data_IF_159396046535
#
_entry.id   IF_159396046535
#
_cell.length_a   1.000
_cell.length_b   1.000
_cell.length_c   1.000
_cell.angle_alpha   90.00
_cell.angle_beta   90.00
_cell.angle_gamma   90.00
#
_symmetry.space_group_name_H-M   'P 1'
#
loop_
_entity.id
_entity.type
_entity.pdbx_description
1 polymer ?
#
# COMPACT_ATOMS: atom_id res chain seq x y z
N UNK A 1 3.31 13.10 7.25
CA UNK A 1 1.86 13.80 7.04
C UNK A 1 1.79 15.19 7.30
N UNK A 2 2.23 16.36 7.17
CA UNK A 2 1.90 17.46 7.33
C UNK A 2 0.35 18.07 6.89
N UNK A 3 0.07 18.50 8.04
CA UNK A 3 -1.30 18.74 8.12
C UNK A 3 -2.98 17.58 7.36
N UNK A 4 -1.89 16.09 8.11
CA UNK A 4 -3.42 15.34 8.23
C UNK A 4 -3.47 14.58 6.98
N UNK A 5 -2.75 15.26 5.76
CA UNK A 5 -3.52 14.79 4.14
C UNK A 5 -2.46 13.72 4.15
N UNK A 6 -3.03 12.43 3.45
CA UNK A 6 -2.64 11.61 2.56
C UNK A 6 -1.74 11.93 1.35
N UNK A 7 -1.41 11.48 0.81
CA UNK A 7 -0.97 11.68 -0.64
C UNK A 7 -0.86 10.54 -1.73
N UNK A 8 -1.27 10.67 -3.00
CA UNK A 8 -1.51 9.28 -3.69
C UNK A 8 -0.45 9.38 -4.87
N UNK A 9 0.47 10.64 -4.39
CA UNK A 9 2.03 10.47 -5.59
C UNK A 9 2.50 9.15 -5.32
N UNK A 10 3.43 9.23 -6.69
CA UNK A 10 3.89 7.76 -6.99
C UNK A 10 4.76 8.24 -7.88
N UNK A 11 5.80 8.03 -7.70
CA UNK A 11 7.56 8.57 -8.35
C UNK A 11 8.46 7.28 -8.23
N UNK A 12 9.04 7.24 -9.68
CA UNK A 12 9.78 6.88 -9.63
C UNK A 12 12.03 6.88 -9.61
N UNK A 13 12.34 7.01 -9.27
CA UNK A 13 14.19 7.25 -8.92
C UNK A 13 14.53 6.46 -10.09
N UNK A 14 15.01 6.95 -11.11
CA UNK A 14 16.10 6.25 -12.23
C UNK A 14 17.58 6.87 -11.97
N UNK A 15 18.34 5.94 -11.11
CA UNK A 15 20.07 6.18 -10.27
C UNK A 15 20.89 6.20 -11.56
N UNK A 16 20.59 5.97 -12.89
CA UNK A 16 21.62 5.72 -13.68
C UNK A 16 21.70 7.30 -14.41
N UNK A 17 20.48 7.85 -14.15
CA UNK A 17 19.93 9.24 -15.10
C UNK A 17 20.44 10.34 -13.84
N UNK A 18 20.16 9.82 -12.58
CA UNK A 18 19.70 10.91 -11.91
C UNK A 18 18.58 11.49 -11.32
N UNK A 19 17.41 11.00 -11.86
CA UNK A 19 16.41 12.08 -12.05
C UNK A 19 15.55 11.48 -11.41
N UNK A 20 14.10 11.55 -10.80
CA UNK A 20 13.12 11.36 -10.68
C UNK A 20 11.65 11.82 -11.49
N UNK A 21 10.79 10.86 -11.90
CA UNK A 21 9.48 10.68 -12.49
C UNK A 21 8.33 10.46 -11.85
N UNK A 22 7.36 11.12 -12.02
CA UNK A 22 5.76 10.92 -11.54
C UNK A 22 5.27 9.95 -12.22
N UNK A 23 4.86 9.29 -11.85
CA UNK A 23 3.83 7.89 -12.67
C UNK A 23 2.39 8.21 -11.91
N UNK A 24 1.51 7.43 -12.75
CA UNK A 24 0.27 6.95 -12.37
C UNK A 24 0.36 7.03 -10.99
N UNK A 25 -0.20 7.89 -10.63
CA UNK A 25 -1.20 7.76 -9.35
C UNK A 25 -1.65 6.84 -8.41
N UNK A 26 -1.44 6.49 -7.06
CA UNK A 26 -2.10 5.12 -5.92
C UNK A 26 -3.64 5.87 -6.48
N UNK A 27 -4.53 4.58 -6.83
CA UNK A 27 -5.82 4.20 -7.00
C UNK A 27 -6.81 5.22 -6.13
N UNK A 28 -8.02 5.87 -5.99
CA UNK A 28 -8.42 6.14 -5.24
C UNK A 28 -9.40 5.24 -4.50
N UNK A 29 -9.48 4.95 -3.62
CA UNK A 29 -9.94 4.01 -2.79
C UNK A 29 -11.75 3.87 -2.39
N UNK A 30 -12.22 2.73 -2.55
CA UNK A 30 -13.82 2.34 -2.60
C UNK A 30 -14.09 2.62 -1.15
N UNK A 31 -13.53 3.44 -0.04
CA UNK A 31 -14.31 4.04 1.16
C UNK A 31 -12.62 4.65 1.58
N UNK A 32 -13.06 5.76 2.12
CA UNK A 32 -11.63 6.74 2.69
C UNK A 32 -11.19 7.93 1.72
N UNK A 33 -10.22 8.53 1.98
CA UNK A 33 -9.54 9.52 1.11
C UNK A 33 -8.31 8.90 0.35
N UNK A 34 -8.19 9.08 -0.66
CA UNK A 34 -6.88 8.60 -1.23
C UNK A 34 -5.98 9.04 -1.12
N UNK A 35 -5.18 7.99 -1.04
CA UNK A 35 -3.36 7.84 -0.30
C UNK A 35 -3.85 7.06 0.60
N UNK A 36 -2.59 6.78 1.17
CA UNK A 36 -2.21 6.09 2.33
C UNK A 36 -1.04 6.05 2.99
N UNK A 37 -1.22 6.31 4.38
CA UNK A 37 -0.10 6.28 5.32
C UNK A 37 0.48 4.77 5.73
N UNK A 38 1.74 4.43 6.15
CA UNK A 38 1.89 3.36 6.52
C UNK A 38 1.90 1.71 5.87
N UNK A 39 1.45 2.48 4.02
CA UNK A 39 1.17 0.95 3.54
C UNK A 39 2.45 0.27 3.47
N UNK A 40 2.38 -1.19 2.92
CA UNK A 40 3.53 -1.80 2.52
C UNK A 40 3.80 -1.56 0.83
N UNK A 41 4.51 -2.28 0.62
CA UNK A 41 5.04 -3.32 -0.66
C UNK A 41 5.74 -3.76 -1.04
N UNK A 42 6.15 -4.74 -2.01
CA UNK A 42 6.65 -5.51 -2.85
C UNK A 42 6.31 -5.94 -4.25
N UNK A 43 7.66 -6.21 -5.10
CA UNK A 43 8.03 -6.38 -6.53
C UNK A 43 7.63 -8.11 -6.23
N UNK A 44 6.81 -8.26 -7.22
CA UNK A 44 6.19 -9.96 -7.95
C UNK A 44 5.92 -9.85 -9.19
N UNK A 45 6.73 -10.64 -10.31
CA UNK A 45 6.49 -11.13 -11.11
C UNK A 45 6.40 -9.89 -12.29
N UNK A 46 7.52 -9.03 -12.42
CA UNK A 46 7.19 -7.49 -12.97
C UNK A 46 6.70 -6.74 -12.70
N UNK A 47 5.61 -7.13 -11.28
CA UNK A 47 4.47 -5.53 -10.87
C UNK A 47 4.96 -5.25 -9.05
N UNK A 48 4.10 -4.31 -8.80
CA UNK A 48 4.43 -3.87 -7.79
C UNK A 48 3.08 -3.67 -6.89
N UNK A 49 3.12 -4.55 -5.93
CA UNK A 49 1.90 -5.07 -5.19
C UNK A 49 2.49 -4.30 -3.86
N UNK A 50 1.24 -3.27 -3.59
CA UNK A 50 0.84 -2.34 -2.65
C UNK A 50 -0.82 -2.84 -1.69
N UNK A 51 0.15 -2.87 -0.11
CA UNK A 51 -0.64 -3.56 0.62
C UNK A 51 -0.99 -2.51 1.78
N UNK A 52 -2.27 -2.21 1.86
CA UNK A 52 -3.02 -1.69 3.38
C UNK A 52 -2.83 0.00 3.17
N UNK A 53 -2.61 0.10 4.63
CA UNK A 53 -2.51 1.82 5.03
C UNK A 53 -3.41 1.96 5.67
N UNK A 54 -3.31 3.63 6.18
CA UNK A 54 -4.10 4.24 6.87
C UNK A 54 -4.67 5.63 6.27
N UNK A 55 -5.67 5.87 6.94
CA UNK A 55 -6.32 7.32 7.01
C UNK A 55 -6.47 7.91 7.91
N UNK A 56 -6.70 9.22 8.08
CA UNK A 56 -7.72 10.23 9.25
C UNK A 56 -8.57 11.74 8.67
N UNK A 57 -9.31 11.67 9.75
CA UNK A 57 -10.30 12.35 8.63
C UNK A 57 -10.33 13.30 10.15
N UNK A 58 -11.12 14.77 10.47
CA UNK A 58 -11.64 15.10 11.62
C UNK A 58 -12.34 14.42 12.41
N UNK A 59 -12.95 13.30 11.71
CA UNK A 59 -14.02 12.52 12.53
C UNK A 59 -13.45 11.22 12.78
N UNK A 60 -12.32 10.83 12.33
CA UNK A 60 -11.95 9.43 13.13
C UNK A 60 -11.18 9.31 11.60
N UNK A 61 -10.54 8.02 11.84
CA UNK A 61 -9.70 7.44 10.84
C UNK A 61 -9.69 5.67 10.54
N UNK A 62 -9.04 5.26 9.58
CA UNK A 62 -9.04 3.54 9.04
C UNK A 62 -8.29 3.34 8.67
N UNK A 63 -8.41 2.19 8.50
CA UNK A 63 -7.05 1.24 7.60
C UNK A 63 -7.92 0.22 6.64
N UNK A 64 -6.72 0.31 5.53
CA UNK A 64 -7.45 -0.27 4.07
C UNK A 64 -7.20 -1.79 4.33
N UNK A 65 -7.68 -2.79 3.71
CA UNK A 65 -7.66 -4.12 2.81
C UNK A 65 -7.57 -4.18 1.61
N UNK A 66 -7.59 -3.29 0.60
CA UNK A 66 -6.80 -2.74 -0.92
C UNK A 66 -5.73 -3.74 -0.79
N UNK A 67 -5.28 -4.43 -1.54
CA UNK A 67 -4.10 -4.52 -2.58
C UNK A 67 -4.22 -3.96 -4.11
N UNK A 68 -3.41 -3.15 -4.36
CA UNK A 68 -3.20 -2.66 -5.57
C UNK A 68 -1.82 -2.87 -6.45
N UNK A 69 -1.99 -3.20 -7.65
CA UNK A 69 -0.96 -3.85 -8.73
C UNK A 69 -0.85 -2.83 -9.36
N UNK A 70 0.34 -2.62 -9.29
CA UNK A 70 1.33 -1.65 -10.25
C UNK A 70 1.69 -2.48 -11.83
N UNK A 71 1.53 -2.13 -13.02
CA UNK A 71 2.32 -2.54 -14.14
C UNK A 71 3.43 -1.16 -14.76
N UNK A 72 4.18 -1.45 -14.36
CA UNK A 72 5.33 -0.51 -14.66
C UNK A 72 5.30 -0.33 -15.77
N UNK A 73 5.06 -1.01 -17.18
CA UNK A 73 5.53 -1.29 -18.72
C UNK A 73 4.06 -0.01 -18.98
N UNK A 74 2.81 -0.52 -18.44
CA UNK A 74 1.42 0.20 -18.73
C UNK A 74 1.39 1.31 -18.07
N UNK A 75 2.24 1.85 -16.98
CA UNK A 75 2.23 2.85 -16.02
C UNK A 75 0.51 3.04 -15.52
N UNK A 76 -0.32 1.89 -15.09
CA UNK A 76 -1.24 1.82 -14.61
C UNK A 76 -1.31 0.84 -13.37
N UNK A 77 -2.62 1.11 -12.76
CA UNK A 77 -2.98 0.41 -11.19
C UNK A 77 -3.65 -0.62 -11.74
N UNK A 78 -4.39 -1.56 -11.18
CA UNK A 78 -5.23 -2.54 -10.78
C UNK A 78 -5.73 -3.01 -9.37
N UNK A 79 -6.88 -2.92 -8.88
CA UNK A 79 -6.87 -4.16 -7.51
C UNK A 79 -6.77 -5.01 -7.65
N UNK A 80 -5.92 -5.73 -6.98
CA UNK A 80 -6.44 -7.53 -6.73
C UNK A 80 -6.68 -7.43 -5.64
N UNK A 81 -6.61 -8.70 -5.33
CA UNK A 81 -7.43 -9.39 -4.37
C UNK A 81 -7.18 -8.72 -2.66
N UNK A 82 -8.25 -8.76 -1.54
CA UNK A 82 -7.96 -8.14 -0.74
C UNK A 82 -7.68 -8.64 0.56
N UNK A 83 -6.85 -8.13 1.57
CA UNK A 83 -6.10 -8.52 2.90
C UNK A 83 -7.42 -8.99 3.77
N UNK A 84 -7.01 -10.10 3.76
CA UNK A 84 -7.81 -10.56 5.00
C UNK A 84 -8.20 -9.84 6.45
N UNK A 85 -7.29 -8.80 6.59
CA UNK A 85 -7.18 -8.13 7.62
C UNK A 85 -6.39 -6.90 7.02
N UNK A 86 -7.23 -5.90 7.34
CA UNK A 86 -6.79 -4.43 6.87
C UNK A 86 -6.22 -4.23 8.21
N UNK A 87 -5.04 -3.69 7.54
CA UNK A 87 -3.78 -3.37 8.49
C UNK A 87 -2.73 -1.73 7.45
N UNK A 88 -2.15 -1.43 8.49
CA UNK A 88 -1.53 -0.64 8.16
C UNK A 88 0.12 -0.69 8.93
N UNK A 89 0.79 -0.09 8.77
CA UNK A 89 2.44 -0.28 9.47
C UNK A 89 2.86 -1.79 9.45
N UNK A 90 2.49 -2.30 8.54
CA UNK A 90 3.30 -3.77 8.32
C UNK A 90 4.23 -4.04 7.49
N UNK A 91 4.68 -5.02 7.66
CA UNK A 91 5.58 -5.72 6.29
C UNK A 91 5.40 -6.46 5.39
N UNK A 92 5.73 -6.27 3.77
CA UNK A 92 5.92 -6.71 2.83
C UNK A 92 6.85 -7.67 2.08
N UNK A 93 6.87 -8.49 1.93
CA UNK A 93 7.52 -9.25 1.37
C UNK A 93 8.14 -10.74 0.40
N UNK A 94 8.87 -10.66 -0.61
CA UNK A 94 8.36 -11.64 -1.68
C UNK A 94 8.82 -13.28 -0.97
N UNK A 95 8.63 -14.33 -1.27
CA UNK A 95 9.56 -15.31 -0.73
C UNK A 95 8.63 -16.57 -2.27
N UNK A 96 9.48 -16.56 -2.72
CA UNK A 96 9.80 -17.70 -4.03
C UNK A 96 8.33 -16.76 -4.66
N UNK A 97 7.01 -17.32 -5.29
CA UNK A 97 5.95 -17.22 -6.24
C UNK A 97 4.83 -16.32 -5.16
N UNK A 98 4.91 -16.16 -4.03
CA UNK A 98 4.07 -14.97 -3.09
C UNK A 98 4.77 -13.87 -2.46
N UNK A 99 3.78 -12.90 -1.58
CA UNK A 99 4.38 -12.26 -0.88
C UNK A 99 3.21 -12.12 0.74
N UNK A 100 4.42 -12.48 1.00
CA UNK A 100 4.20 -12.33 2.80
C UNK A 100 3.53 -11.10 3.14
N UNK A 101 2.65 -10.92 3.77
CA UNK A 101 2.11 -9.00 5.07
C UNK A 101 2.01 -9.64 6.25
N UNK A 102 2.93 -9.32 7.12
CA UNK A 102 3.41 -9.50 8.47
C UNK A 102 2.90 -8.14 9.06
N UNK A 103 2.56 -8.70 10.99
CA UNK A 103 2.36 -7.51 11.68
C UNK A 103 1.70 -6.20 11.14
N UNK A 104 1.63 -5.07 11.48
CA UNK A 104 1.47 -4.02 11.47
C UNK A 104 -0.21 -4.05 12.28
N UNK A 105 -0.95 -2.56 12.30
CA UNK A 105 -1.85 -2.53 13.21
C UNK A 105 -3.19 -2.17 12.68
N UNK A 106 -4.34 -3.00 13.04
CA UNK A 106 -5.79 -3.27 12.73
C UNK A 106 -6.95 -1.82 13.09
N UNK A 107 -6.04 -0.80 13.44
CA UNK A 107 -6.70 0.56 13.44
C UNK A 107 -5.58 1.42 13.17
N UNK A 108 -6.25 2.47 12.51
CA UNK A 108 -5.63 3.95 12.65
C UNK A 108 -4.72 4.54 14.11
N UNK A 109 -3.66 4.95 13.47
CA UNK A 109 -2.56 5.57 15.19
C UNK A 109 -1.76 4.56 15.98
N UNK A 110 -1.73 3.31 15.42
CA UNK A 110 -0.71 2.74 15.92
C UNK A 110 -1.59 1.81 17.07
N UNK A 111 -2.86 2.09 17.02
CA UNK A 111 -3.44 1.02 18.17
C UNK A 111 -3.77 -0.60 17.68
N UNK A 112 -4.15 -1.63 18.30
CA UNK A 112 -4.71 -2.67 18.01
C UNK A 112 -3.95 -3.34 17.04
N UNK A 113 -2.32 -3.43 17.52
CA UNK A 113 -0.94 -4.05 16.77
C UNK A 113 -1.71 -5.87 16.48
N UNK A 114 -1.08 -6.33 15.88
CA UNK A 114 -1.35 -7.48 14.72
C UNK A 114 -0.34 -8.69 15.15
N UNK A 115 -0.76 -10.12 14.99
CA UNK A 115 0.64 -10.87 15.01
C UNK A 115 0.14 -11.26 13.85
N UNK A 116 -0.83 -10.98 12.44
CA UNK A 116 -1.12 -11.73 11.59
C UNK A 116 0.14 -11.96 10.32
N UNK A 117 -0.18 -13.01 10.12
CA UNK A 117 1.07 -13.72 8.85
C UNK A 117 0.04 -14.01 7.73
N UNK A 118 -0.06 -13.30 6.60
CA UNK A 118 -0.97 -13.44 5.43
C UNK A 118 0.05 -13.91 4.37
N UNK A 119 -0.48 -14.43 3.25
CA UNK A 119 0.28 -14.64 1.88
C UNK A 119 -0.62 -14.53 1.05
N UNK A 120 -0.44 -13.74 0.40
CA UNK A 120 -0.81 -13.47 -1.23
C UNK A 120 0.24 -13.70 -2.46
N UNK A 121 -0.90 -14.65 -3.15
CA UNK A 121 -0.52 -15.08 -4.49
C UNK A 121 -1.71 -14.91 -5.67
N UNK A 122 -0.92 -13.71 -6.67
CA UNK A 122 -1.71 -13.40 -7.70
C UNK A 122 -2.44 -13.75 -8.71
#
# INVERSE_FOLDING_TARGET
TVNGGNTPVHEVYDPFEDRWETRAPLPEPEAGPRGAGGLASAALDGRIYVFGGEWFSPSGGGVYDQVWAYDPEADAWSEASRMPTARHGLGALRIADAIYTIAGAAAAGGNRTSAAVEAFSP
#
